data_IF_562389720087
#
_entry.id   IF_562389720087
#
_cell.length_a   1.000
_cell.length_b   1.000
_cell.length_c   1.000
_cell.angle_alpha   90.00
_cell.angle_beta   90.00
_cell.angle_gamma   90.00
#
_symmetry.space_group_name_H-M   'P 1'
#
loop_
_entity.id
_entity.type
_entity.pdbx_description
1 polymer ?
#
# COMPACT_ATOMS: atom_id res chain seq x y z
N UNK A 1 15.33 13.94 21.92
CA UNK A 1 14.82 12.88 21.05
C UNK A 1 15.41 11.46 21.56
N UNK A 2 14.53 10.42 22.02
CA UNK A 2 14.45 9.24 22.89
C UNK A 2 15.46 8.54 22.25
N UNK A 3 16.37 7.58 22.83
CA UNK A 3 17.35 7.41 22.03
C UNK A 3 17.11 6.00 20.81
N UNK A 4 15.94 5.32 21.54
CA UNK A 4 14.96 4.05 20.31
C UNK A 4 14.49 4.95 19.21
N UNK A 5 13.95 5.88 19.31
CA UNK A 5 13.87 7.46 17.94
C UNK A 5 14.98 7.67 16.98
N UNK A 6 16.08 7.46 17.67
CA UNK A 6 17.74 8.16 17.48
C UNK A 6 17.48 6.74 16.45
N UNK A 7 17.80 5.85 16.50
CA UNK A 7 18.07 4.83 15.36
C UNK A 7 17.29 4.89 14.29
N UNK A 8 16.24 5.09 14.32
CA UNK A 8 14.78 5.04 13.48
C UNK A 8 14.75 3.42 13.53
N UNK A 9 13.47 3.09 12.36
CA UNK A 9 13.47 1.99 11.69
C UNK A 9 13.34 1.70 10.40
N UNK A 10 13.53 0.76 9.33
CA UNK A 10 13.79 0.29 8.35
C UNK A 10 12.17 -0.18 8.13
N UNK A 11 11.58 0.06 7.01
CA UNK A 11 10.71 -0.39 5.98
C UNK A 11 10.71 -0.67 4.73
N UNK A 12 9.55 -1.84 4.23
CA UNK A 12 9.75 -1.90 2.66
C UNK A 12 8.43 -1.51 2.53
N UNK A 13 7.51 -1.07 2.87
CA UNK A 13 5.85 -0.90 2.33
C UNK A 13 5.49 0.31 3.57
N UNK A 14 4.55 0.78 3.29
CA UNK A 14 3.43 1.54 4.01
C UNK A 14 2.02 1.36 3.56
N UNK A 15 1.27 1.44 4.40
CA UNK A 15 -0.20 1.61 4.45
C UNK A 15 -0.15 2.99 4.67
N UNK A 16 -1.89 3.03 4.13
CA UNK A 16 -2.11 4.58 4.51
C UNK A 16 -3.74 4.27 4.94
N UNK A 17 -4.42 4.95 5.87
CA UNK A 17 -5.91 4.95 6.11
C UNK A 17 -5.96 6.08 6.24
N UNK A 18 -6.94 6.72 5.92
CA UNK A 18 -7.90 8.02 5.98
C UNK A 18 -8.89 8.42 6.70
N UNK A 19 -8.71 9.06 7.50
CA UNK A 19 -10.19 9.52 8.73
C UNK A 19 -10.51 10.74 8.01
N UNK A 20 -11.29 11.42 8.92
CA UNK A 20 -11.85 12.45 8.47
C UNK A 20 -10.58 14.09 8.93
N UNK A 21 -10.04 13.80 9.47
CA UNK A 21 -8.75 15.04 9.84
C UNK A 21 -7.88 14.94 9.79
N UNK A 22 -7.27 13.17 9.13
CA UNK A 22 -5.88 12.38 9.69
C UNK A 22 -5.80 11.75 8.72
N UNK A 23 -4.24 11.36 8.79
CA UNK A 23 -4.29 10.09 8.34
C UNK A 23 -3.51 9.63 8.94
N UNK A 24 -3.25 8.15 8.84
CA UNK A 24 -2.78 7.16 9.53
C UNK A 24 -1.35 6.05 8.78
N UNK A 25 -0.25 6.62 8.49
CA UNK A 25 0.64 5.82 7.70
C UNK A 25 1.09 4.49 8.80
N UNK A 26 0.80 3.40 8.25
CA UNK A 26 1.44 2.46 8.65
C UNK A 26 2.50 1.72 7.73
N UNK A 27 3.56 2.23 8.51
CA UNK A 27 5.00 1.63 7.87
C UNK A 27 5.53 0.12 8.34
N UNK A 28 5.69 -0.88 7.23
CA UNK A 28 5.55 -2.19 6.91
C UNK A 28 6.93 -2.32 6.87
N UNK A 29 7.38 -3.50 7.59
CA UNK A 29 8.61 -4.85 7.17
C UNK A 29 8.06 -5.53 6.59
N UNK A 30 8.20 -5.96 5.55
CA UNK A 30 7.96 -7.64 5.25
C UNK A 30 9.03 -8.60 4.88
N UNK A 31 9.66 -9.16 6.01
CA UNK A 31 10.74 -9.80 6.00
C UNK A 31 10.77 -11.40 6.42
N UNK A 32 9.34 -12.43 5.45
CA UNK A 32 9.08 -13.47 5.94
C UNK A 32 7.90 -13.32 6.58
N UNK A 33 6.91 -13.84 6.72
CA UNK A 33 5.91 -14.31 7.47
C UNK A 33 5.78 -14.32 9.21
N UNK A 34 5.36 -13.54 9.85
CA UNK A 34 4.59 -12.52 9.84
C UNK A 34 4.90 -11.50 9.49
N UNK A 35 4.22 -10.81 8.49
CA UNK A 35 4.52 -8.81 8.37
C UNK A 35 4.41 -8.33 9.72
N UNK A 36 5.09 -6.74 9.67
CA UNK A 36 5.09 -6.22 10.74
C UNK A 36 5.16 -4.67 10.84
N UNK A 37 3.78 -4.70 11.31
CA UNK A 37 3.98 -2.71 11.41
C UNK A 37 5.61 -2.59 12.22
N UNK A 38 6.61 -1.41 11.78
CA UNK A 38 7.58 -1.18 12.36
C UNK A 38 7.64 0.32 12.65
N UNK A 39 6.13 1.48 12.45
CA UNK A 39 6.43 2.27 12.69
C UNK A 39 4.56 2.48 12.18
N UNK A 40 3.94 3.28 12.93
CA UNK A 40 2.44 3.94 13.24
C UNK A 40 2.69 5.36 13.14
N UNK A 41 2.08 6.10 12.39
CA UNK A 41 2.62 8.17 12.15
C UNK A 41 0.78 8.08 11.63
N UNK A 42 0.49 8.91 13.04
CA UNK A 42 -0.65 10.03 13.02
C UNK A 42 -0.20 11.38 12.31
N UNK A 43 -0.91 11.71 11.13
CA UNK A 43 -0.54 13.40 10.36
C UNK A 43 -1.52 13.92 10.02
N UNK A 44 -1.88 15.42 10.77
CA UNK A 44 -2.86 15.90 9.96
C UNK A 44 -3.58 16.40 8.47
N UNK A 45 -4.29 15.51 7.49
CA UNK A 45 -4.17 16.34 6.44
C UNK A 45 -3.75 17.28 5.98
N UNK A 46 -3.48 18.34 6.11
CA UNK A 46 -2.45 19.68 5.77
C UNK A 46 -0.85 19.09 5.90
N UNK A 47 -0.66 18.47 6.87
CA UNK A 47 0.92 17.98 6.70
C UNK A 47 1.24 16.67 5.85
N UNK A 48 0.21 15.76 5.59
CA UNK A 48 0.29 15.00 4.53
C UNK A 48 0.26 15.65 3.32
N UNK A 49 -0.59 16.90 3.09
CA UNK A 49 -0.54 17.49 1.70
C UNK A 49 0.84 18.22 1.71
N UNK A 50 1.42 18.77 2.65
CA UNK A 50 2.69 19.23 2.65
C UNK A 50 4.03 17.91 2.33
N UNK A 51 4.06 16.53 2.87
CA UNK A 51 4.51 15.63 2.85
C UNK A 51 4.53 15.26 1.32
N UNK A 52 3.67 14.99 0.57
CA UNK A 52 2.97 15.03 -0.67
C UNK A 52 4.78 15.94 -1.70
N UNK A 53 4.15 17.68 -1.40
CA UNK A 53 5.02 18.19 -1.72
C UNK A 53 6.81 18.09 -2.25
N UNK A 54 7.16 17.64 -0.65
CA UNK A 54 8.40 17.54 -0.04
C UNK A 54 8.49 16.51 -0.88
N UNK A 55 8.03 15.22 -0.96
CA UNK A 55 8.48 14.10 -1.61
C UNK A 55 8.43 14.16 -2.89
N UNK A 56 8.20 15.20 -3.76
CA UNK A 56 8.19 15.15 -5.49
C UNK A 56 9.39 16.15 -5.31
N UNK A 57 9.88 16.88 -4.82
CA UNK A 57 11.07 17.84 -4.96
C UNK A 57 11.77 16.92 -4.11
N UNK A 58 11.90 15.95 -3.60
CA UNK A 58 13.09 14.96 -2.94
C UNK A 58 12.88 13.74 -4.23
N UNK A 59 12.31 13.32 -4.88
CA UNK A 59 12.40 12.19 -5.47
C UNK A 59 13.06 13.24 -6.98
N UNK A 60 12.40 14.35 -7.51
CA UNK A 60 13.69 15.19 -8.13
C UNK A 60 14.96 14.88 -7.90
N UNK A 61 15.55 15.49 -7.18
CA UNK A 61 16.10 15.60 -6.29
C UNK A 61 17.24 14.75 -6.46
N UNK A 62 16.81 13.29 -6.04
CA UNK A 62 17.43 12.19 -5.94
C UNK A 62 17.51 11.53 -7.74
N UNK A 63 16.86 11.71 -7.99
CA UNK A 63 16.72 11.85 -9.71
C UNK A 63 18.09 12.16 -10.55
N UNK A 64 17.88 13.31 -10.33
CA UNK A 64 19.02 14.42 -10.78
C UNK A 64 20.25 13.96 -10.26
N UNK A 65 20.57 13.33 -9.02
CA UNK A 65 21.95 13.23 -8.62
C UNK A 65 22.01 11.65 -8.98
N UNK A 66 21.30 10.56 -8.20
CA UNK A 66 21.76 9.38 -8.82
C UNK A 66 20.72 8.41 -9.64
N UNK A 67 20.17 9.11 -10.83
CA UNK A 67 19.13 8.59 -11.58
C UNK A 67 18.09 8.21 -11.38
N UNK A 68 16.89 7.17 -12.28
CA UNK A 68 15.83 6.77 -12.25
C UNK A 68 16.17 5.60 -10.82
N UNK A 69 14.75 6.00 -10.38
CA UNK A 69 14.18 4.97 -9.10
C UNK A 69 14.11 3.66 -9.35
N UNK A 70 14.72 2.68 -9.29
CA UNK A 70 15.12 1.15 -9.10
C UNK A 70 13.70 0.31 -8.92
N UNK A 71 13.36 0.03 -10.10
CA UNK A 71 11.68 -0.67 -10.32
C UNK A 71 11.62 -1.76 -9.79
N UNK A 72 10.70 -1.79 -8.22
CA UNK A 72 10.32 -2.78 -7.47
C UNK A 72 9.70 -4.28 -9.03
N UNK A 73 9.91 -5.33 -8.37
CA UNK A 73 10.02 -6.76 -8.79
C UNK A 73 8.18 -6.73 -8.75
N UNK A 74 7.97 -6.62 -10.00
CA UNK A 74 6.44 -6.86 -10.03
C UNK A 74 6.57 -9.00 -9.37
N UNK A 75 5.79 -9.08 -8.38
CA UNK A 75 5.50 -10.56 -8.38
C UNK A 75 4.33 -10.95 -9.13
N UNK A 76 4.76 -11.98 -10.16
CA UNK A 76 3.44 -12.33 -11.33
C UNK A 76 2.43 -13.06 -9.87
N UNK A 77 0.93 -12.16 -10.02
CA UNK A 77 0.43 -13.49 -9.41
C UNK A 77 -0.08 -14.28 -10.63
N UNK A 78 0.62 -15.78 -10.30
CA UNK A 78 0.14 -16.70 -10.78
C UNK A 78 -1.34 -16.50 -11.50
N UNK A 79 -1.73 -16.25 -12.71
CA UNK A 79 -3.36 -16.11 -13.11
C UNK A 79 -3.18 -17.93 -13.55
N UNK A 80 -3.88 -18.31 -12.40
CA UNK A 80 -4.08 -19.84 -12.16
C UNK A 80 -4.79 -19.96 -14.11
N UNK A 81 -4.01 -20.26 -14.86
CA UNK A 81 -4.53 -20.17 -16.25
C UNK A 81 -5.70 -21.94 -16.33
N UNK A 82 -6.47 -21.10 -16.18
CA UNK A 82 -8.14 -21.93 -16.33
C UNK A 82 -7.76 -22.79 -17.49
N UNK A 83 -7.73 -24.48 -17.68
CA UNK A 83 -7.44 -25.37 -18.57
C UNK A 83 -8.10 -24.84 -19.77
N UNK A 84 -7.26 -24.95 -20.92
CA UNK A 84 -8.00 -24.69 -22.09
C UNK A 84 -9.37 -25.60 -21.68
N UNK A 85 -10.41 -25.23 -22.83
CA UNK A 85 -12.05 -26.64 -22.60
C UNK A 85 -11.12 -27.72 -23.41
N UNK A 86 -11.75 -28.50 -23.07
CA UNK A 86 -11.38 -30.26 -24.11
C UNK A 86 -11.90 -30.35 -25.12
N UNK A 87 -11.26 -30.32 -26.38
CA UNK A 87 -11.78 -30.37 -27.90
C UNK A 87 -13.00 -30.74 -28.29
N UNK A 88 -14.10 -30.32 -28.62
CA UNK A 88 -15.07 -30.79 -29.20
C UNK A 88 -15.07 -32.57 -29.12
N UNK A 89 -15.51 -33.62 -28.58
CA UNK A 89 -15.41 -34.49 -28.43
C UNK A 89 -16.55 -34.87 -30.32
N UNK A 90 -16.08 -35.61 -31.39
CA UNK A 90 -16.50 -35.99 -32.79
C UNK A 90 -17.55 -37.22 -32.17
N UNK A 91 -18.37 -37.39 -32.14
CA UNK A 91 -19.12 -38.54 -32.47
C UNK A 91 -19.45 -38.70 -33.13
N UNK A 92 -18.97 -39.81 -33.87
CA UNK A 92 -19.93 -40.59 -35.31
C UNK A 92 -21.44 -40.87 -35.08
N UNK A 93 -22.27 -39.93 -35.22
CA UNK A 93 -23.74 -40.44 -35.54
C UNK A 93 -23.85 -41.47 -36.24
N UNK A 94 -25.42 -41.96 -35.19
CA UNK A 94 -26.09 -42.28 -36.72
C UNK A 94 -27.52 -41.75 -35.78
N UNK A 95 -28.29 -41.41 -37.62
CA UNK A 95 -30.18 -40.24 -37.11
C UNK A 95 -30.79 -41.09 -36.28
N UNK A 96 -31.70 -40.02 -35.67
CA UNK A 96 -32.78 -40.41 -34.73
C UNK A 96 -33.82 -39.28 -34.21
N UNK A 97 -34.64 -39.55 -34.63
CA UNK A 97 -35.87 -38.20 -34.16
C UNK A 97 -35.76 -38.40 -32.32
N UNK A 98 -36.09 -37.10 -31.99
CA UNK A 98 -36.94 -36.96 -30.94
C UNK A 98 -36.55 -35.59 -30.05
N UNK A 99 -37.67 -34.91 -29.59
CA UNK A 99 -37.11 -33.72 -29.06
C UNK A 99 -37.18 -33.58 -27.12
N UNK A 100 -36.79 -32.54 -27.02
CA UNK A 100 -36.64 -32.52 -25.12
C UNK A 100 -35.64 -31.79 -24.34
N UNK A 101 -35.81 -30.32 -24.68
CA UNK A 101 -34.96 -29.71 -23.37
C UNK A 101 -33.26 -30.18 -22.46
N UNK A 102 -32.50 -29.38 -22.41
CA UNK A 102 -31.37 -29.35 -21.63
C UNK A 102 -31.39 -27.55 -20.83
N UNK A 103 -31.92 -28.53 -19.66
CA UNK A 103 -32.13 -27.05 -18.58
C UNK A 103 -30.16 -26.40 -18.89
N UNK A 104 -30.91 -25.02 -18.98
CA UNK A 104 -29.60 -23.79 -18.45
C UNK A 104 -28.92 -23.95 -16.94
N UNK A 105 -28.04 -24.94 -16.97
CA UNK A 105 -27.54 -24.60 -15.14
C UNK A 105 -26.40 -23.33 -15.18
N UNK A 106 -26.96 -22.21 -14.35
CA UNK A 106 -26.74 -20.91 -13.97
C UNK A 106 -25.06 -21.18 -13.46
N UNK A 107 -24.10 -22.07 -13.43
CA UNK A 107 -22.99 -21.58 -12.93
C UNK A 107 -21.81 -21.33 -13.52
N UNK A 108 -22.03 -20.52 -15.04
CA UNK A 108 -20.77 -19.68 -15.53
C UNK A 108 -20.83 -18.44 -15.77
N UNK A 109 -21.10 -18.02 -14.51
CA UNK A 109 -20.57 -16.06 -13.90
C UNK A 109 -19.65 -16.24 -13.72
N UNK A 110 -18.14 -15.66 -14.43
CA UNK A 110 -16.87 -15.74 -14.05
C UNK A 110 -16.79 -14.54 -12.70
N UNK A 111 -16.66 -15.71 -11.53
CA UNK A 111 -16.37 -14.50 -10.16
C UNK A 111 -14.68 -13.46 -10.41
N UNK A 112 -15.25 -12.65 -10.30
CA UNK A 112 -13.76 -11.52 -10.31
C UNK A 112 -13.03 -11.99 -8.94
N UNK A 113 -11.87 -12.26 -9.23
CA UNK A 113 -11.17 -12.42 -7.78
C UNK A 113 -11.41 -11.47 -6.83
N UNK A 114 -11.85 -11.90 -5.61
CA UNK A 114 -12.31 -10.80 -4.82
C UNK A 114 -11.01 -10.14 -4.27
N UNK A 115 -10.82 -8.53 -4.51
CA UNK A 115 -9.86 -8.07 -3.86
C UNK A 115 -9.80 -7.88 -2.33
N UNK A 116 -8.67 -8.50 -2.11
CA UNK A 116 -8.70 -8.72 -0.77
C UNK A 116 -8.80 -7.20 0.62
N UNK A 117 -10.11 -7.42 1.39
CA UNK A 117 -10.30 -6.55 2.23
C UNK A 117 -9.40 -5.97 3.07
N UNK A 118 -9.54 -4.71 2.98
CA UNK A 118 -7.93 -4.00 3.60
C UNK A 118 -8.34 -4.74 5.33
N UNK A 119 -9.41 -5.21 5.86
CA UNK A 119 -9.32 -5.66 6.86
C UNK A 119 -8.27 -6.74 7.04
N UNK A 120 -8.52 -7.91 6.01
CA UNK A 120 -7.84 -8.99 5.63
C UNK A 120 -6.27 -8.88 5.77
N UNK A 121 -6.06 -7.60 5.47
CA UNK A 121 -4.47 -7.26 5.23
C UNK A 121 -3.84 -6.90 6.47
N UNK A 122 -4.74 -6.52 7.41
CA UNK A 122 -4.32 -6.11 8.91
C UNK A 122 -4.00 -7.12 10.02
N UNK A 123 -5.16 -7.92 9.54
CA UNK A 123 -4.96 -9.27 10.50
C UNK A 123 -3.88 -10.26 10.39
N UNK A 124 -2.82 -10.38 9.22
CA UNK A 124 -2.09 -10.82 8.74
C UNK A 124 -0.77 -9.97 9.32
N UNK A 125 -1.07 -9.27 9.92
CA UNK A 125 -0.02 -8.48 9.86
C UNK A 125 0.15 -7.78 11.76
N UNK A 126 1.49 -8.44 12.21
CA UNK A 126 1.82 -7.86 13.76
C UNK A 126 1.78 -6.90 14.10
N UNK A 127 0.78 -6.44 14.85
CA UNK A 127 0.79 -4.79 15.42
C UNK A 127 1.18 -5.02 16.90
N UNK A 128 2.55 -4.43 17.35
CA UNK A 128 2.77 -4.52 18.91
C UNK A 128 2.12 -3.50 19.67
N UNK A 129 1.06 -3.90 20.75
CA UNK A 129 0.60 -3.23 21.41
C UNK A 129 0.87 -1.49 21.90
N UNK A 130 2.73 -1.71 22.21
CA UNK A 130 3.29 0.05 22.53
C UNK A 130 3.10 0.48 21.02
N UNK A 131 2.18 0.29 19.81
CA UNK A 131 2.20 0.89 18.65
C UNK A 131 0.89 0.93 18.44
N UNK A 132 0.03 0.44 19.01
CA UNK A 132 -1.48 0.69 18.85
C UNK A 132 -1.88 1.97 18.51
N UNK A 133 -1.19 2.95 19.46
CA UNK A 133 -1.79 4.73 19.72
C UNK A 133 -1.24 5.45 18.35
N UNK A 134 -0.24 4.72 17.97
CA UNK A 134 0.79 5.08 16.91
C UNK A 134 1.49 6.96 17.86
N UNK A 135 2.52 7.28 17.10
CA UNK A 135 3.08 8.77 17.05
C UNK A 135 2.54 9.52 16.53
N UNK A 136 2.01 10.78 16.94
CA UNK A 136 1.54 11.83 16.03
C UNK A 136 2.84 12.71 15.28
N UNK A 137 2.62 13.19 14.41
CA UNK A 137 3.70 14.21 13.92
C UNK A 137 2.83 14.85 13.77
N UNK A 138 3.21 16.56 13.32
CA UNK A 138 2.33 17.79 12.61
C UNK A 138 3.67 18.53 12.17
N UNK A 139 4.97 17.71 11.45
CA UNK A 139 6.23 18.04 10.59
C UNK A 139 6.61 16.90 10.37
N UNK A 140 7.41 16.97 8.78
CA UNK A 140 8.14 16.10 8.38
C UNK A 140 9.46 16.48 7.88
N UNK A 141 10.81 15.80 8.32
CA UNK A 141 11.95 16.34 6.85
C UNK A 141 12.20 15.24 6.70
N UNK A 142 12.24 15.12 4.97
CA UNK A 142 13.04 13.98 4.14
C UNK A 142 14.26 14.64 4.12
N UNK A 143 14.94 13.25 4.03
CA UNK A 143 16.37 13.17 3.70
C UNK A 143 16.48 12.06 2.59
N UNK A 144 17.59 12.30 1.56
CA UNK A 144 17.65 10.39 1.24
C UNK A 144 19.20 10.50 0.78
N UNK A 145 19.77 8.92 0.47
CA UNK A 145 21.10 8.45 0.24
C UNK A 145 20.91 7.95 -1.21
N UNK A 146 21.29 7.27 -1.84
CA UNK A 146 21.32 6.38 -2.79
C UNK A 146 20.20 5.39 -3.15
N UNK A 147 19.76 5.06 -1.61
CA UNK A 147 19.40 3.53 -1.90
C UNK A 147 18.00 3.72 -1.14
N UNK A 148 17.88 4.36 0.31
CA UNK A 148 16.68 4.70 0.75
C UNK A 148 16.59 6.49 1.56
N UNK A 149 14.90 6.79 1.73
CA UNK A 149 14.77 8.05 1.95
C UNK A 149 14.75 7.92 3.37
N UNK A 150 14.80 9.05 4.24
CA UNK A 150 14.85 9.17 5.86
C UNK A 150 13.95 9.94 5.99
N UNK A 151 12.86 9.59 6.51
CA UNK A 151 11.89 10.91 7.16
C UNK A 151 11.73 10.31 8.39
N UNK A 152 12.07 11.96 8.85
CA UNK A 152 11.96 12.68 10.36
C UNK A 152 10.92 13.32 10.91
N UNK A 153 9.79 12.53 11.32
CA UNK A 153 8.54 13.39 12.01
C UNK A 153 8.36 13.54 13.11
N UNK A 154 8.06 14.83 12.91
CA UNK A 154 8.35 16.12 14.19
C UNK A 154 7.33 16.28 14.57
N UNK A 155 6.76 16.13 15.90
CA UNK A 155 6.14 16.47 16.86
C UNK A 155 6.79 17.98 17.90
N UNK A 156 6.03 18.75 17.30
CA UNK A 156 6.26 20.40 17.50
C UNK A 156 5.54 21.13 18.38
N UNK A 157 5.36 20.64 19.98
CA UNK A 157 4.30 21.24 21.17
C UNK A 157 5.28 22.19 21.75
N UNK A 158 5.01 23.62 21.58
CA UNK A 158 6.21 24.40 22.88
C UNK A 158 5.65 23.73 24.15
N UNK A 159 7.22 23.91 24.50
CA UNK A 159 8.47 24.49 24.22
C UNK A 159 9.79 24.05 23.41
N UNK A 160 9.02 22.49 23.08
CA UNK A 160 10.01 21.31 22.32
C UNK A 160 9.53 21.16 21.14
N UNK A 161 10.86 20.80 20.10
CA UNK A 161 10.50 20.07 19.08
C UNK A 161 10.86 18.38 19.01
N UNK A 162 10.55 17.57 19.02
CA UNK A 162 10.99 16.24 18.77
C UNK A 162 10.80 15.46 17.49
N UNK A 163 11.54 14.45 17.10
CA UNK A 163 11.24 13.80 16.27
C UNK A 163 10.45 12.56 17.37
N UNK A 164 9.30 12.28 16.98
CA UNK A 164 8.61 11.33 17.82
C UNK A 164 8.25 9.89 16.79
N UNK A 165 8.97 9.75 15.12
CA UNK A 165 9.48 8.56 14.28
C UNK A 165 10.56 8.75 13.26
N UNK A 166 11.26 7.71 13.43
CA UNK A 166 12.28 7.92 12.18
C UNK A 166 12.19 6.78 11.66
N UNK A 167 11.66 7.33 10.26
CA UNK A 167 11.56 5.79 9.29
C UNK A 167 12.29 6.19 8.19
N UNK A 168 13.19 4.57 7.81
CA UNK A 168 13.87 4.47 6.49
C UNK A 168 12.96 3.86 5.68
N UNK A 169 12.24 4.27 4.92
CA UNK A 169 12.08 3.58 3.02
C UNK A 169 12.69 3.32 2.13
N UNK A 170 13.47 1.79 1.61
CA UNK A 170 13.81 2.13 0.39
C UNK A 170 13.52 2.73 -0.68
N UNK A 171 14.07 3.45 -1.46
CA UNK A 171 13.83 4.29 -2.87
C UNK A 171 12.79 3.68 -3.44
N UNK A 172 13.28 2.82 -4.06
CA UNK A 172 11.93 2.07 -4.82
C UNK A 172 10.17 1.87 -3.97
N UNK A 173 10.12 2.27 -2.98
CA UNK A 173 8.59 2.12 -2.51
C UNK A 173 8.10 3.62 -2.72
N UNK A 174 9.29 4.58 -2.81
CA UNK A 174 9.01 6.06 -2.46
C UNK A 174 7.54 6.58 -3.20
N UNK A 175 7.88 6.01 -4.62
CA UNK A 175 7.00 6.46 -5.56
C UNK A 175 6.06 6.31 -5.42
N UNK A 176 5.68 4.91 -4.45
CA UNK A 176 4.44 4.51 -4.98
C UNK A 176 3.34 5.03 -3.25
N UNK A 177 4.39 5.13 -2.21
CA UNK A 177 3.59 6.10 -1.61
C UNK A 177 3.10 7.34 -1.64
N UNK A 178 4.44 8.10 -2.49
CA UNK A 178 3.32 9.27 -2.94
C UNK A 178 2.58 9.42 -3.94
N UNK A 179 2.36 8.21 -4.85
CA UNK A 179 1.09 7.60 -5.41
C UNK A 179 -0.19 7.57 -4.47
N UNK A 180 -0.18 6.68 -3.94
CA UNK A 180 -0.99 6.57 -2.76
C UNK A 180 -1.28 7.63 -1.68
N UNK A 181 -0.48 8.60 -1.43
CA UNK A 181 -0.75 10.09 -0.86
C UNK A 181 -1.76 10.58 -1.23
N UNK A 182 -0.86 10.98 -2.50
CA UNK A 182 -2.04 11.97 -3.72
C UNK A 182 -3.50 11.59 -3.91
N UNK A 183 -3.92 9.93 -4.15
CA UNK A 183 -4.65 9.33 -3.59
C UNK A 183 -5.71 9.41 -2.87
N UNK A 184 -5.27 8.70 -1.83
CA UNK A 184 -5.73 8.61 -0.34
C UNK A 184 -6.26 10.40 -0.06
N UNK A 185 -5.31 11.38 -0.54
CA UNK A 185 -5.79 13.08 -0.38
C UNK A 185 -6.78 13.38 -1.19
N UNK A 186 -6.97 12.96 -2.08
CA UNK A 186 -7.97 13.43 -3.35
C UNK A 186 -8.77 12.18 -4.09
N UNK A 187 -9.76 11.92 -2.52
CA UNK A 187 -10.73 11.00 -2.75
C UNK A 187 -11.74 11.61 -4.46
N UNK A 188 -11.66 10.63 -5.43
CA UNK A 188 -12.62 11.24 -6.86
C UNK A 188 -13.73 11.66 -6.31
N UNK A 189 -14.85 11.88 -6.96
CA UNK A 189 -16.24 11.94 -6.79
C UNK A 189 -17.00 11.12 -6.67
N UNK A 190 -17.07 10.61 -5.17
CA UNK A 190 -18.18 9.78 -4.99
C UNK A 190 -19.17 8.90 -5.57
N UNK A 191 -19.38 7.91 -6.64
CA UNK A 191 -20.38 8.01 -7.71
C UNK A 191 -21.44 7.38 -7.10
N UNK A 192 -21.87 7.89 -5.36
CA UNK A 192 -22.74 7.27 -4.81
C UNK A 192 -23.82 8.95 -4.78
N UNK A 193 -23.57 9.85 -5.00
CA UNK A 193 -23.83 11.05 -4.47
C UNK A 193 -24.58 11.75 -6.06
N UNK A 194 -25.90 11.83 -5.77
CA UNK A 194 -26.53 12.10 -6.31
C UNK A 194 -27.84 12.86 -5.49
#
# INVERSE_FOLDING_TARGET
MPEAVGRGVFSNGTMILTGAYEIVLDFVLRFGEPNRIVARVILPHVVARQLIAVLQENLQAFETRFGPVPRLPRVRQVQEETPPPPPPEEDPGPAGAGGMTAAQHPENMPQSPAQPQIEDIYDELRLPDAMLSGSYANAVLVRHTGTEFCFDFITNIFPRSAVSARVYLAAPHVPLLLQSLIRSLNPGPDPGRN
#
